data_IF_369591957269
#
_entry.id   IF_369591957269
#
_cell.length_a   1.000
_cell.length_b   1.000
_cell.length_c   1.000
_cell.angle_alpha   90.00
_cell.angle_beta   90.00
_cell.angle_gamma   90.00
#
_symmetry.space_group_name_H-M   'P 1'
#
loop_
_entity.id
_entity.type
_entity.pdbx_description
1 polymer ?
#
# COMPACT_ATOMS: atom_id res chain seq x y z
N UNK A 1 0.42 16.60 25.57
CA UNK A 1 0.57 15.57 24.68
C UNK A 1 1.51 14.17 24.37
N UNK A 2 1.48 13.16 24.59
CA UNK A 2 2.19 11.70 24.12
C UNK A 2 2.02 11.93 22.94
N UNK A 3 3.50 11.32 22.66
CA UNK A 3 3.83 11.22 21.43
C UNK A 3 5.59 10.03 21.34
N UNK A 4 5.44 9.43 20.22
CA UNK A 4 6.47 8.49 20.07
C UNK A 4 7.59 8.90 19.23
N UNK A 5 8.88 8.85 20.01
CA UNK A 5 9.98 9.41 18.73
C UNK A 5 10.92 8.62 20.03
N UNK A 6 11.37 8.00 18.49
CA UNK A 6 12.42 7.01 18.37
C UNK A 6 12.31 5.87 19.59
N UNK A 7 11.26 5.17 19.16
CA UNK A 7 10.43 4.30 20.33
C UNK A 7 10.44 4.23 21.90
N UNK A 8 10.37 5.80 22.10
CA UNK A 8 10.01 6.15 23.44
C UNK A 8 9.17 7.29 23.22
N UNK A 9 8.47 7.02 24.46
CA UNK A 9 7.45 7.92 24.86
C UNK A 9 7.67 9.35 25.28
N UNK A 10 7.50 10.38 24.95
CA UNK A 10 7.59 11.48 24.81
C UNK A 10 6.73 12.63 25.19
N UNK A 11 6.61 13.03 26.63
CA UNK A 11 5.42 14.08 26.98
C UNK A 11 5.57 15.39 26.70
N UNK A 12 5.21 15.82 25.50
CA UNK A 12 5.12 17.31 24.89
C UNK A 12 4.43 18.06 25.42
N UNK A 13 4.56 19.28 26.20
CA UNK A 13 3.67 20.44 26.46
C UNK A 13 3.91 21.70 26.48
N UNK A 14 4.85 22.06 25.61
CA UNK A 14 5.23 23.36 25.15
C UNK A 14 4.49 23.25 24.22
N UNK A 15 4.43 24.74 23.64
CA UNK A 15 3.44 25.24 22.21
C UNK A 15 4.87 24.77 21.08
N UNK A 16 6.03 25.77 21.64
CA UNK A 16 7.21 25.99 20.62
C UNK A 16 7.26 24.38 20.11
N UNK A 17 7.33 23.55 20.84
CA UNK A 17 8.06 21.83 20.89
C UNK A 17 6.65 21.02 20.10
N UNK A 18 5.57 21.35 20.44
CA UNK A 18 4.20 21.00 19.28
C UNK A 18 4.21 21.67 17.97
N UNK A 19 4.86 23.24 17.99
CA UNK A 19 4.78 23.50 16.90
C UNK A 19 6.17 22.88 15.70
N UNK A 20 7.09 23.05 16.27
CA UNK A 20 8.23 21.99 15.85
C UNK A 20 7.87 20.35 15.85
N UNK A 21 7.30 19.80 16.34
CA UNK A 21 6.65 18.21 15.97
C UNK A 21 5.80 18.71 14.69
N UNK A 22 5.19 19.26 14.99
CA UNK A 22 4.22 19.33 13.52
C UNK A 22 4.52 19.56 12.16
N UNK A 23 5.92 20.48 12.60
CA UNK A 23 6.77 20.55 11.17
C UNK A 23 7.16 19.75 10.52
N UNK A 24 7.92 18.59 11.57
CA UNK A 24 8.33 17.45 11.40
C UNK A 24 6.99 16.19 10.87
N UNK A 25 6.44 16.22 11.36
CA UNK A 25 5.37 15.49 11.11
C UNK A 25 4.94 15.34 9.32
N UNK A 26 4.12 16.97 9.13
CA UNK A 26 4.34 17.37 7.74
C UNK A 26 5.38 16.71 6.52
N UNK A 27 6.93 17.10 7.38
CA UNK A 27 8.03 16.69 6.10
C UNK A 27 8.09 15.47 6.47
N UNK A 28 7.57 14.13 7.71
CA UNK A 28 7.38 12.86 7.35
C UNK A 28 6.60 12.35 6.29
N UNK A 29 5.36 13.14 5.90
CA UNK A 29 4.14 12.77 5.34
C UNK A 29 4.37 13.06 3.88
N UNK A 30 5.27 14.45 3.81
CA UNK A 30 5.86 14.85 2.19
C UNK A 30 6.49 13.50 2.09
N UNK A 31 7.62 13.69 2.58
CA UNK A 31 9.06 12.28 1.98
C UNK A 31 7.77 10.80 1.85
N UNK A 32 7.20 10.44 3.13
CA UNK A 32 6.55 9.36 3.03
C UNK A 32 5.71 8.90 1.27
N UNK A 33 5.11 10.50 0.74
CA UNK A 33 4.33 10.34 -0.37
C UNK A 33 5.09 10.19 -1.54
N UNK A 34 6.56 10.94 -1.60
CA UNK A 34 7.40 10.88 -2.99
C UNK A 34 7.85 9.17 -2.84
N UNK A 35 8.41 9.25 -1.50
CA UNK A 35 8.89 7.36 -1.35
C UNK A 35 7.80 6.45 -2.27
N UNK A 36 6.35 7.03 -1.71
CA UNK A 36 5.21 5.79 -2.06
C UNK A 36 5.16 5.96 -3.56
N UNK A 37 5.47 7.31 -3.68
CA UNK A 37 5.49 7.86 -5.74
C UNK A 37 5.96 6.83 -6.68
N UNK A 38 7.80 6.83 -5.73
CA UNK A 38 8.72 6.16 -6.63
C UNK A 38 8.14 4.53 -6.43
N UNK A 39 8.02 4.17 -5.31
CA UNK A 39 7.19 2.74 -5.31
C UNK A 39 6.37 2.01 -6.29
N UNK A 40 5.27 2.75 -6.33
CA UNK A 40 4.44 2.86 -7.42
C UNK A 40 4.55 2.63 -8.89
N UNK A 41 5.50 3.56 -8.94
CA UNK A 41 5.92 3.51 -10.62
C UNK A 41 6.95 2.11 -10.51
N UNK A 42 7.49 2.28 -9.58
CA UNK A 42 8.35 0.80 -9.94
C UNK A 42 7.93 -0.13 -9.96
N UNK A 43 6.83 -0.82 -9.03
CA UNK A 43 5.67 -2.15 -8.88
C UNK A 43 5.19 -1.74 -10.79
N UNK A 44 4.42 -0.68 -10.93
CA UNK A 44 3.68 -0.42 -12.94
C UNK A 44 5.04 -0.84 -13.59
N UNK A 45 6.60 -0.54 -13.39
CA UNK A 45 7.44 -1.10 -14.28
C UNK A 45 7.46 -2.68 -14.28
N UNK A 46 7.14 -3.29 -12.99
CA UNK A 46 7.46 -4.62 -13.20
C UNK A 46 6.22 -5.48 -13.30
N UNK A 47 5.17 -5.03 -12.99
CA UNK A 47 3.52 -5.04 -13.65
C UNK A 47 4.01 -5.45 -15.17
N UNK A 48 4.43 -4.09 -15.35
CA UNK A 48 4.01 -3.78 -17.49
C UNK A 48 5.21 -4.90 -17.68
N UNK A 49 6.24 -5.13 -16.91
CA UNK A 49 7.60 -5.87 -17.58
C UNK A 49 6.92 -7.99 -17.55
N UNK A 50 6.23 -8.30 -16.73
CA UNK A 50 5.17 -9.20 -16.21
C UNK A 50 4.16 -9.49 -17.23
N UNK A 51 3.71 -8.58 -17.42
CA UNK A 51 2.92 -8.70 -18.57
C UNK A 51 2.95 -9.11 -20.01
N UNK A 52 4.46 -8.48 -20.19
CA UNK A 52 4.93 -9.13 -21.42
C UNK A 52 5.66 -10.09 -22.16
N UNK A 53 6.64 -10.62 -20.76
CA UNK A 53 7.62 -11.86 -20.32
C UNK A 53 7.04 -12.70 -19.63
N UNK A 54 6.13 -12.68 -18.66
CA UNK A 54 5.44 -14.00 -18.18
C UNK A 54 4.31 -14.68 -19.36
N UNK A 55 4.91 -16.28 -19.64
CA UNK A 55 4.29 -16.81 -20.45
C UNK A 55 2.75 -17.36 -19.52
N UNK A 56 2.21 -16.39 -18.91
CA UNK A 56 1.13 -16.22 -18.02
C UNK A 56 0.20 -17.95 -17.89
N UNK A 57 0.05 -18.39 -16.53
CA UNK A 57 -0.56 -19.62 -16.48
C UNK A 57 -2.02 -18.98 -15.86
N UNK A 58 -2.76 -18.95 -16.71
CA UNK A 58 -4.27 -18.26 -15.87
C UNK A 58 -4.81 -19.28 -15.19
N UNK A 59 -5.05 -18.91 -13.78
CA UNK A 59 -6.41 -19.41 -12.91
C UNK A 59 -7.59 -18.60 -13.18
N UNK A 60 -8.56 -19.18 -13.25
CA UNK A 60 -10.37 -18.98 -12.44
C UNK A 60 -10.60 -19.59 -11.40
N UNK A 61 -10.88 -18.77 -10.26
CA UNK A 61 -11.21 -18.88 -9.69
C UNK A 61 -12.63 -18.40 -8.83
N UNK A 62 -13.20 -18.59 -8.08
CA UNK A 62 -14.58 -17.88 -6.97
C UNK A 62 -14.05 -17.28 -5.73
N UNK A 63 -14.41 -15.96 -5.23
CA UNK A 63 -14.19 -15.82 -4.13
C UNK A 63 -15.77 -16.01 -3.83
N UNK A 64 -15.85 -16.95 -2.81
CA UNK A 64 -17.70 -17.42 -1.97
C UNK A 64 -17.35 -16.23 -0.80
N UNK A 65 -18.57 -15.70 -0.83
CA UNK A 65 -19.40 -14.76 0.00
C UNK A 65 -19.78 -15.25 0.73
N UNK A 66 -19.70 -15.40 2.19
CA UNK A 66 -21.32 -15.96 3.56
C UNK A 66 -21.48 -14.82 3.72
N UNK A 67 -23.00 -14.60 3.97
CA UNK A 67 -23.54 -15.59 3.72
C UNK A 67 -25.11 -14.18 3.71
N UNK A 68 -26.27 -14.56 2.87
CA UNK A 68 -26.93 -13.86 2.44
C UNK A 68 -27.49 -13.25 1.14
N UNK A 69 -26.37 -13.15 0.35
CA UNK A 69 -26.43 -12.17 -0.93
C UNK A 69 -25.14 -11.78 -1.92
N UNK A 70 -25.56 -11.85 -3.03
CA UNK A 70 -24.79 -11.65 -4.06
C UNK A 70 -23.61 -12.70 -4.56
N UNK A 71 -23.42 -12.61 -5.85
CA UNK A 71 -23.00 -13.61 -6.76
C UNK A 71 -21.55 -14.03 -6.61
N UNK A 72 -21.34 -14.95 -6.58
CA UNK A 72 -19.57 -15.38 -6.49
C UNK A 72 -18.91 -14.30 -7.40
N UNK A 73 -17.56 -13.68 -6.95
CA UNK A 73 -17.14 -13.03 -7.62
C UNK A 73 -15.88 -13.94 -8.56
N UNK A 74 -16.02 -14.19 -9.71
CA UNK A 74 -15.16 -14.73 -10.52
C UNK A 74 -13.96 -13.64 -10.45
N UNK A 75 -12.83 -14.52 -10.56
CA UNK A 75 -11.24 -13.81 -10.53
C UNK A 75 -10.90 -14.32 -11.49
N UNK A 76 -9.92 -13.65 -12.14
CA UNK A 76 -8.82 -14.27 -13.17
C UNK A 76 -7.18 -13.76 -12.71
N UNK A 77 -6.93 -14.99 -12.44
CA UNK A 77 -4.97 -14.04 -12.33
C UNK A 77 -4.31 -15.33 -12.98
N UNK A 78 -2.96 -14.91 -12.96
CA UNK A 78 -1.66 -16.09 -13.69
C UNK A 78 -1.10 -16.51 -11.97
N UNK A 79 -1.19 -17.61 -12.13
CA UNK A 79 -0.80 -18.26 -11.01
C UNK A 79 0.98 -18.15 -10.52
N UNK A 80 1.60 -18.11 -11.48
CA UNK A 80 2.96 -17.47 -11.54
C UNK A 80 2.98 -15.84 -10.96
N UNK A 81 2.73 -14.61 -12.14
CA UNK A 81 3.05 -13.62 -11.75
C UNK A 81 2.07 -12.89 -10.64
N UNK A 82 0.80 -13.41 -10.62
CA UNK A 82 -0.46 -13.18 -9.51
C UNK A 82 -1.05 -11.35 -10.31
N UNK A 83 -0.33 -11.45 -11.63
CA UNK A 83 -1.38 -10.06 -12.89
C UNK A 83 -2.66 -10.85 -12.64
N UNK A 84 -3.63 -9.59 -12.29
CA UNK A 84 -5.01 -9.97 -12.67
C UNK A 84 -5.27 -9.15 -13.93
N UNK A 85 -6.66 -9.77 -14.33
CA UNK A 85 -7.21 -9.43 -15.44
C UNK A 85 -8.82 -9.32 -15.17
N UNK A 86 -9.17 -8.56 -14.74
CA UNK A 86 -10.68 -7.56 -14.04
C UNK A 86 -11.46 -7.46 -15.62
#
# INVERSE_FOLDING_TARGET
MEVIINNCAVKISGLSDIISYKKRLYQDIVNLKEELKDKESELKRVETYLKYNCKHNWIIDSIDQMKGYKRCITIKYCSECELTIS
#
